data_IF_247468297579
#
_entry.id   IF_247468297579
#
_cell.length_a   1.000
_cell.length_b   1.000
_cell.length_c   1.000
_cell.angle_alpha   90.00
_cell.angle_beta   90.00
_cell.angle_gamma   90.00
#
_symmetry.space_group_name_H-M   'P 1'
#
loop_
_entity.id
_entity.type
_entity.pdbx_description
1 polymer ?
#
# COMPACT_ATOMS: atom_id res chain seq x y z
N UNK A 1 7.56 3.89 -9.82
CA UNK A 1 9.02 2.79 -9.27
C UNK A 1 8.23 1.92 -10.95
N UNK A 2 9.91 1.84 -11.16
CA UNK A 2 10.30 0.63 -12.22
C UNK A 2 11.36 -0.23 -11.88
N UNK A 3 11.33 -1.56 -12.04
CA UNK A 3 12.07 -2.70 -11.35
C UNK A 3 12.14 -2.70 -10.00
N UNK A 4 11.81 -2.32 -8.93
CA UNK A 4 12.27 -1.84 -7.37
C UNK A 4 12.21 -3.25 -6.49
N UNK A 5 12.53 -2.96 -5.87
CA UNK A 5 13.32 -4.19 -4.45
C UNK A 5 13.15 -4.15 -3.13
N UNK A 6 12.48 -4.91 -2.24
CA UNK A 6 12.51 -4.92 -1.02
C UNK A 6 13.82 -5.04 -0.41
N UNK A 7 14.08 -3.63 0.40
CA UNK A 7 15.65 -3.17 0.85
C UNK A 7 15.58 -4.36 1.32
N UNK A 8 15.45 -4.93 2.69
CA UNK A 8 15.94 -5.36 4.14
C UNK A 8 15.75 -7.31 3.18
N UNK A 9 15.10 -7.79 1.79
CA UNK A 9 15.33 -8.85 1.26
C UNK A 9 16.60 -8.31 0.29
N UNK A 10 16.98 -7.64 0.24
CA UNK A 10 18.65 -7.72 -1.21
C UNK A 10 19.73 -8.38 0.08
N UNK A 11 19.71 -8.25 1.00
CA UNK A 11 20.65 -8.96 2.18
C UNK A 11 20.87 -10.25 2.50
N UNK A 12 19.20 -10.91 1.90
CA UNK A 12 19.25 -12.29 3.07
C UNK A 12 18.85 -13.42 1.34
N UNK A 13 18.89 -12.90 0.50
CA UNK A 13 18.76 -13.21 -0.91
C UNK A 13 19.82 -12.83 -2.02
N UNK A 14 20.35 -13.93 -2.76
CA UNK A 14 21.30 -13.37 -3.82
C UNK A 14 20.64 -13.11 -5.07
N UNK A 15 20.72 -12.31 -6.14
CA UNK A 15 20.53 -11.14 -6.44
C UNK A 15 19.46 -11.52 -7.79
N UNK A 16 19.73 -12.79 -7.92
CA UNK A 16 18.41 -13.49 -8.67
C UNK A 16 17.17 -14.37 -8.10
N UNK A 17 17.34 -14.28 -6.91
CA UNK A 17 16.17 -14.67 -6.01
C UNK A 17 14.76 -13.79 -5.81
N UNK A 18 15.14 -12.61 -5.66
CA UNK A 18 14.77 -11.72 -5.64
C UNK A 18 13.74 -11.21 -6.63
N UNK A 19 12.43 -11.30 -7.41
CA UNK A 19 11.33 -10.59 -7.88
C UNK A 19 11.37 -9.09 -8.24
N UNK A 20 12.07 -8.27 -8.82
CA UNK A 20 11.32 -6.65 -8.69
C UNK A 20 10.12 -6.73 -9.31
N UNK A 21 9.69 -5.56 -8.90
CA UNK A 21 8.06 -5.11 -9.29
C UNK A 21 8.31 -3.76 -9.47
N UNK A 22 7.05 -3.74 -10.60
CA UNK A 22 6.87 -2.36 -11.15
C UNK A 22 5.52 -1.70 -10.02
N UNK A 23 5.23 -0.35 -9.79
CA UNK A 23 4.36 0.13 -9.48
C UNK A 23 4.16 1.41 -9.81
N UNK A 24 2.95 1.59 -10.10
CA UNK A 24 2.04 3.37 -10.28
C UNK A 24 0.94 3.70 -9.87
N UNK A 25 1.34 4.85 -9.21
CA UNK A 25 0.17 5.86 -8.24
C UNK A 25 -0.09 6.83 -8.60
N UNK A 26 -1.08 7.11 -8.66
CA UNK A 26 -1.29 8.57 -9.09
C UNK A 26 -0.47 9.15 -10.12
N UNK A 27 -0.93 10.11 -11.11
CA UNK A 27 0.05 11.15 -11.90
C UNK A 27 1.19 11.64 -11.61
N UNK A 28 1.96 11.17 -11.94
CA UNK A 28 3.39 12.29 -11.95
C UNK A 28 4.20 13.13 -12.31
N UNK A 29 4.12 14.42 -12.46
CA UNK A 29 4.71 15.66 -13.88
C UNK A 29 6.14 14.67 -14.12
N UNK A 30 5.92 14.89 -15.28
CA UNK A 30 6.77 14.58 -15.76
C UNK A 30 7.53 13.38 -16.27
N UNK A 31 6.37 11.74 -15.65
CA UNK A 31 6.84 11.13 -15.97
C UNK A 31 5.74 10.58 -17.32
N UNK A 32 6.49 10.33 -18.44
CA UNK A 32 5.57 9.85 -19.53
C UNK A 32 5.34 8.41 -19.24
N UNK A 33 3.92 8.46 -19.31
CA UNK A 33 2.92 7.00 -19.18
C UNK A 33 3.04 6.56 -20.57
N UNK A 34 3.88 4.99 -21.14
CA UNK A 34 3.85 4.31 -22.32
C UNK A 34 2.45 3.84 -22.58
N UNK A 35 1.77 4.49 -23.09
CA UNK A 35 0.29 3.26 -23.08
C UNK A 35 -0.07 2.26 -23.38
N UNK A 36 1.52 1.33 -23.37
CA UNK A 36 1.40 -0.39 -24.03
C UNK A 36 1.66 -0.88 -22.62
N UNK A 37 1.66 -0.03 -21.29
CA UNK A 37 2.49 -0.97 -20.54
C UNK A 37 1.61 -1.62 -19.40
N UNK A 38 0.19 -1.02 -19.36
CA UNK A 38 -1.51 -1.61 -18.71
C UNK A 38 -1.67 -1.08 -17.66
N UNK A 39 -0.67 0.15 -17.29
CA UNK A 39 -1.28 1.15 -16.33
C UNK A 39 -1.94 1.68 -16.76
N UNK A 40 -3.28 2.25 -15.98
CA UNK A 40 -4.26 3.24 -16.17
C UNK A 40 -3.93 4.76 -15.92
N UNK A 41 -3.83 5.35 -16.68
CA UNK A 41 -3.07 7.07 -16.29
C UNK A 41 -3.91 7.70 -14.54
N UNK A 42 -3.22 7.95 -13.56
CA UNK A 42 -3.73 9.07 -12.64
C UNK A 42 -4.93 8.06 -12.03
N UNK A 43 -4.48 6.09 -11.38
CA UNK A 43 -5.20 5.90 -10.91
C UNK A 43 -4.83 6.31 -9.35
N UNK A 44 -5.15 6.32 -8.00
CA UNK A 44 -5.05 6.91 -6.97
C UNK A 44 -5.50 5.83 -6.09
N UNK A 45 -5.37 4.64 -6.28
CA UNK A 45 -6.13 2.86 -5.70
C UNK A 45 -5.87 1.84 -6.37
N UNK A 46 -5.09 1.14 -6.09
CA UNK A 46 -4.72 -0.26 -6.40
C UNK A 46 -5.47 -1.47 -5.61
N UNK A 47 -6.23 -2.59 -6.52
CA UNK A 47 -7.14 -3.77 -5.43
C UNK A 47 -5.54 -4.24 -5.96
N UNK A 48 -4.90 -5.33 -4.70
CA UNK A 48 -3.84 -6.37 -5.09
C UNK A 48 -4.46 -7.54 -5.03
N UNK A 49 -4.81 -8.66 -5.53
CA UNK A 49 -5.82 -9.65 -5.57
C UNK A 49 -4.61 -10.77 -5.62
N UNK A 50 -5.00 -12.25 -5.04
CA UNK A 50 -4.12 -13.25 -5.17
C UNK A 50 -3.62 -14.30 -4.34
N UNK A 51 -3.12 -15.58 -3.99
CA UNK A 51 -2.91 -16.58 -3.41
C UNK A 51 -2.04 -15.93 -2.39
N UNK A 52 -2.63 -16.57 -1.03
CA UNK A 52 -1.91 -16.17 0.03
C UNK A 52 -0.41 -16.52 -0.17
N UNK A 53 1.15 -15.68 0.00
CA UNK A 53 2.37 -16.14 -0.34
C UNK A 53 2.66 -15.58 -1.51
N UNK A 54 1.75 -15.26 -2.40
CA UNK A 54 2.17 -14.15 -3.70
C UNK A 54 2.45 -13.25 -3.50
N UNK A 55 3.61 -13.00 -2.32
CA UNK A 55 4.10 -11.50 -2.31
C UNK A 55 3.24 -10.19 -2.37
N UNK A 56 1.78 -10.33 -1.97
CA UNK A 56 1.07 -9.53 -1.97
C UNK A 56 1.24 -8.06 -0.71
N UNK A 57 1.82 -8.52 0.73
CA UNK A 57 1.96 -7.94 1.71
C UNK A 57 3.82 -7.30 1.57
N UNK A 58 4.58 -8.49 0.52
CA UNK A 58 5.70 -8.02 0.62
C UNK A 58 5.97 -6.67 -0.72
N UNK A 59 4.99 -6.51 -1.56
CA UNK A 59 4.95 -5.68 -2.49
C UNK A 59 4.81 -4.08 -1.63
N UNK A 60 3.59 -4.35 -0.53
CA UNK A 60 3.10 -3.28 0.23
C UNK A 60 3.51 -2.41 1.00
N UNK A 61 4.89 -3.28 1.87
CA UNK A 61 6.12 -3.41 2.96
C UNK A 61 7.26 -2.63 2.06
N UNK A 62 7.48 -3.15 0.79
CA UNK A 62 7.98 -2.41 -0.65
C UNK A 62 8.24 -1.41 -0.55
N UNK A 63 7.16 -1.22 -0.85
CA UNK A 63 6.60 0.25 -1.70
C UNK A 63 6.87 1.32 -0.07
N UNK A 64 6.23 1.07 1.30
CA UNK A 64 6.62 2.37 2.59
C UNK A 64 7.67 2.44 2.65
N UNK A 65 8.24 1.13 2.82
CA UNK A 65 9.96 1.28 2.53
C UNK A 65 10.74 2.36 2.11
N UNK A 66 10.45 2.00 0.63
CA UNK A 66 10.93 2.98 -0.84
C UNK A 66 10.71 4.17 -0.72
N UNK A 67 9.24 5.06 -0.60
CA UNK A 67 9.02 6.28 -0.08
C UNK A 67 9.40 6.47 1.36
N UNK A 68 9.70 5.79 2.43
CA UNK A 68 10.75 6.31 3.29
C UNK A 68 12.13 6.60 3.25
N UNK A 69 12.53 6.19 2.37
CA UNK A 69 13.95 5.79 1.69
C UNK A 69 14.29 7.03 0.88
N UNK A 70 13.22 7.50 -0.07
CA UNK A 70 12.87 8.35 -0.95
C UNK A 70 12.60 10.10 0.27
N UNK A 71 12.34 10.03 0.79
CA UNK A 71 12.15 11.26 1.76
C UNK A 71 13.05 11.26 2.70
N UNK A 72 14.25 10.12 3.16
CA UNK A 72 15.24 10.48 3.63
C UNK A 72 16.11 10.88 2.60
N UNK A 73 16.58 10.94 1.37
CA UNK A 73 17.27 11.26 0.73
C UNK A 73 18.41 10.12 0.27
N UNK A 74 18.15 8.94 0.73
CA UNK A 74 18.91 7.80 0.36
C UNK A 74 18.76 7.00 -1.07
N UNK A 75 19.89 6.27 -1.58
CA UNK A 75 19.92 5.52 -2.58
C UNK A 75 18.75 4.46 -2.52
N UNK A 76 17.83 4.48 -3.80
CA UNK A 76 16.50 4.03 -3.79
C UNK A 76 16.69 2.46 -4.54
N UNK A 77 16.92 1.10 -4.45
CA UNK A 77 16.65 0.11 -4.89
C UNK A 77 15.74 -0.14 -6.30
N UNK A 78 16.13 0.97 -7.15
CA UNK A 78 15.28 0.25 -8.14
C UNK A 78 15.86 1.32 -9.19
N UNK A 79 15.05 0.60 -10.67
CA UNK A 79 16.18 1.34 -11.78
C UNK A 79 15.43 2.64 -12.22
N UNK A 80 13.77 3.10 -11.68
CA UNK A 80 13.87 4.41 -11.34
C UNK A 80 12.42 4.58 -10.87
N UNK A 81 12.55 5.73 -9.84
CA UNK A 81 11.55 5.94 -8.82
C UNK A 81 11.24 7.94 -8.64
N UNK A 82 10.38 7.63 -8.79
CA UNK A 82 9.93 9.41 -8.50
C UNK A 82 8.36 8.81 -7.67
N UNK A 83 8.38 10.39 -6.93
CA UNK A 83 7.44 10.26 -5.63
C UNK A 83 7.14 11.75 -5.39
N UNK A 84 5.76 11.84 -5.36
CA UNK A 84 4.90 13.11 -5.21
C UNK A 84 5.65 13.12 -3.35
N UNK A 85 5.33 14.64 -2.50
CA UNK A 85 5.51 14.49 -1.47
C UNK A 85 4.49 13.97 -0.45
N UNK A 86 4.81 12.92 0.17
CA UNK A 86 3.74 12.43 1.19
C UNK A 86 3.77 12.63 2.68
N UNK A 87 2.93 13.37 2.78
CA UNK A 87 2.69 13.44 4.11
C UNK A 87 2.47 12.61 5.52
N UNK A 88 2.12 11.69 5.54
CA UNK A 88 1.88 10.45 6.17
C UNK A 88 1.53 8.88 5.53
N UNK A 89 1.77 7.92 6.26
CA UNK A 89 2.17 6.65 5.62
C UNK A 89 1.22 5.82 6.56
N UNK A 90 0.13 5.35 6.29
CA UNK A 90 -0.25 4.56 6.79
C UNK A 90 -0.60 3.19 6.52
N UNK A 91 -0.15 2.39 7.77
CA UNK A 91 -0.42 0.80 7.25
C UNK A 91 -1.15 0.04 7.98
N UNK A 92 -2.00 -0.73 7.59
CA UNK A 92 -2.87 -1.99 8.29
C UNK A 92 -2.49 -2.66 7.57
N UNK A 93 -1.14 -3.34 7.77
CA UNK A 93 -0.28 -4.63 7.17
C UNK A 93 -0.38 -5.87 8.75
N UNK A 94 -1.27 -6.92 7.82
CA UNK A 94 -1.21 -7.63 9.21
C UNK A 94 -0.06 -7.93 9.83
N UNK A 95 0.34 -8.19 11.33
CA UNK A 95 1.31 -8.01 12.22
C UNK A 95 0.64 -9.49 12.86
N UNK A 96 1.03 -10.52 12.56
CA UNK A 96 0.79 -11.46 13.69
C UNK A 96 0.81 -11.66 15.32
N UNK A 97 -0.55 -11.48 15.64
CA UNK A 97 -0.40 -11.38 16.95
C UNK A 97 -0.20 -10.46 17.44
N UNK A 98 -1.22 -9.26 17.89
CA UNK A 98 -1.58 -8.71 18.53
C UNK A 98 -2.97 -9.36 19.68
N UNK A 99 -2.21 -10.67 20.38
CA UNK A 99 -3.16 -11.06 21.40
C UNK A 99 -3.43 -10.61 22.99
N UNK A 100 -3.29 -9.52 22.79
CA UNK A 100 -2.85 -8.63 24.16
C UNK A 100 -4.02 -7.60 24.37
N UNK A 101 -4.99 -7.38 24.40
CA UNK A 101 -5.85 -6.56 25.59
C UNK A 101 -7.55 -6.64 26.06
N UNK A 102 -8.18 -7.97 25.64
CA UNK A 102 -9.71 -8.05 25.79
C UNK A 102 -10.42 -7.80 24.61
N UNK A 103 -10.04 -7.04 23.35
CA UNK A 103 -10.60 -6.33 22.28
C UNK A 103 -11.04 -7.38 21.93
N UNK A 104 -12.22 -7.72 20.88
CA UNK A 104 -11.66 -8.67 19.70
C UNK A 104 -10.78 -8.32 18.34
N UNK A 105 -9.83 -8.70 17.82
CA UNK A 105 -9.16 -8.62 16.56
C UNK A 105 -9.84 -7.61 15.45
N UNK A 106 -11.03 -7.88 15.55
CA UNK A 106 -12.21 -7.23 14.35
C UNK A 106 -12.28 -5.96 14.94
N UNK A 107 -12.28 -5.48 16.31
CA UNK A 107 -12.50 -4.24 16.71
C UNK A 107 -10.68 -3.32 16.74
N UNK A 108 -9.91 -3.94 16.99
CA UNK A 108 -8.49 -3.27 16.66
C UNK A 108 -8.37 -3.08 15.52
N UNK A 109 -8.58 -3.78 14.12
CA UNK A 109 -8.98 -3.26 12.64
C UNK A 109 -9.51 -2.46 12.36
N UNK A 110 -10.82 -2.38 12.38
CA UNK A 110 -11.73 -1.49 12.79
C UNK A 110 -11.23 -0.05 13.29
N UNK A 111 -10.74 -0.26 13.97
CA UNK A 111 -10.05 0.93 15.11
C UNK A 111 -8.80 1.54 14.17
N UNK A 112 -7.79 0.82 13.68
CA UNK A 112 -7.35 1.48 12.97
C UNK A 112 -6.89 1.32 11.81
N UNK A 113 -8.39 1.25 11.26
CA UNK A 113 -9.28 1.40 9.89
C UNK A 113 -9.45 2.58 10.01
N UNK A 114 -10.40 3.15 10.88
CA UNK A 114 -10.74 4.41 11.79
C UNK A 114 -10.25 5.41 11.33
N UNK A 115 -8.49 5.62 11.95
CA UNK A 115 -7.85 6.25 12.02
C UNK A 115 -7.07 6.56 10.29
N UNK A 116 -6.60 5.92 10.00
CA UNK A 116 -6.50 5.99 8.39
C UNK A 116 -7.71 6.61 7.58
N UNK A 117 -8.89 6.75 7.81
CA UNK A 117 -10.05 7.03 7.05
C UNK A 117 -10.60 8.66 7.18
N UNK A 118 -10.10 8.83 8.51
CA UNK A 118 -10.07 10.15 9.76
C UNK A 118 -8.92 11.16 8.93
N UNK A 119 -7.82 10.71 9.07
CA UNK A 119 -6.68 11.26 9.04
C UNK A 119 -5.99 11.36 7.66
N UNK A 120 -6.71 10.40 6.53
CA UNK A 120 -5.36 10.34 5.43
C UNK A 120 -6.15 11.73 4.78
N UNK A 121 -4.88 12.31 3.81
CA UNK A 121 -5.30 13.37 2.97
C UNK A 121 -4.74 12.98 1.75
N UNK A 122 -4.87 14.04 0.86
CA UNK A 122 -5.23 13.42 -0.59
C UNK A 122 -3.35 13.13 -1.12
N UNK A 123 -2.35 13.46 0.03
CA UNK A 123 -0.86 13.37 -0.32
C UNK A 123 -0.54 12.00 0.79
N UNK A 124 -1.40 11.84 1.36
CA UNK A 124 -0.98 10.35 2.20
C UNK A 124 -0.94 9.27 1.20
N UNK A 125 0.15 8.22 1.65
CA UNK A 125 0.07 7.03 1.38
C UNK A 125 -0.64 5.69 2.02
N UNK A 126 -1.80 5.34 1.69
CA UNK A 126 -2.19 3.96 2.52
C UNK A 126 -2.23 2.72 2.20
N UNK A 127 -1.70 1.64 2.96
CA UNK A 127 -1.19 0.39 2.65
C UNK A 127 -2.29 -0.72 3.13
N UNK A 128 -3.62 -1.12 2.95
CA UNK A 128 -4.60 -1.72 3.57
C UNK A 128 -4.47 -3.22 3.02
N UNK A 129 -3.74 -4.44 4.32
CA UNK A 129 -4.51 -5.73 3.96
C UNK A 129 -4.99 -6.14 4.37
N UNK A 130 -5.94 -7.81 4.07
CA UNK A 130 -6.87 -8.32 4.71
C UNK A 130 -8.33 -7.79 5.84
N UNK A 131 -8.81 -6.13 5.05
CA UNK A 131 -9.60 -5.66 5.93
C UNK A 131 -10.76 -6.82 5.58
N UNK A 132 -11.71 -6.56 6.52
CA UNK A 132 -13.01 -7.40 6.85
C UNK A 132 -12.48 -8.65 7.41
N UNK A 133 -11.61 -9.22 7.62
CA UNK A 133 -11.60 -10.74 8.05
C UNK A 133 -11.75 -11.41 9.09
N UNK A 134 -11.97 -10.64 10.03
CA UNK A 134 -12.35 -11.29 11.84
C UNK A 134 -14.15 -11.08 11.39
N UNK A 135 -15.07 -11.07 10.15
CA UNK A 135 -16.68 -10.89 10.32
C UNK A 135 -16.57 -11.74 9.39
N UNK A 136 -18.07 -11.80 9.12
CA UNK A 136 -18.75 -12.64 7.96
C UNK A 136 -18.45 -12.14 6.89
N UNK A 137 -18.31 -13.21 6.21
CA UNK A 137 -17.56 -12.71 4.54
C UNK A 137 -18.67 -11.74 3.25
N UNK A 138 -19.69 -11.25 3.90
CA UNK A 138 -20.59 -10.70 3.14
C UNK A 138 -20.62 -9.50 3.82
N UNK A 139 -20.33 -9.17 5.61
CA UNK A 139 -20.06 -7.80 5.62
C UNK A 139 -18.46 -7.55 5.55
N UNK A 140 -17.47 -8.26 5.70
CA UNK A 140 -15.91 -8.40 5.38
C UNK A 140 -16.32 -7.65 4.13
N UNK A 141 -16.40 -8.00 3.13
CA UNK A 141 -16.49 -7.55 1.59
C UNK A 141 -17.20 -6.28 1.39
N UNK A 142 -18.14 -5.95 2.00
CA UNK A 142 -18.87 -4.67 2.07
C UNK A 142 -18.16 -3.88 2.96
N UNK A 143 -17.57 -3.70 3.91
CA UNK A 143 -17.10 -3.61 4.16
C UNK A 143 -15.31 -2.83 3.59
N UNK A 144 -14.71 -3.46 3.47
CA UNK A 144 -13.61 -3.36 2.25
C UNK A 144 -14.26 -2.49 1.22
N UNK A 145 -15.30 -2.91 0.52
CA UNK A 145 -15.73 -1.96 -1.19
C UNK A 145 -16.19 -0.65 -0.28
N UNK A 146 -16.67 -0.45 0.77
CA UNK A 146 -17.26 0.72 1.62
C UNK A 146 -15.94 1.74 1.52
N UNK A 147 -14.73 1.24 2.68
CA UNK A 147 -13.74 1.64 2.55
C UNK A 147 -13.04 2.08 1.23
N UNK A 148 -12.51 1.25 0.77
CA UNK A 148 -11.75 1.46 -0.58
C UNK A 148 -12.87 2.51 -1.37
N UNK A 149 -14.16 2.29 -1.48
CA UNK A 149 -15.03 3.57 -2.41
C UNK A 149 -14.29 5.07 -1.69
N UNK A 150 -14.68 5.16 -0.27
CA UNK A 150 -14.74 6.35 0.14
C UNK A 150 -13.23 6.71 0.55
N UNK A 151 -11.90 6.03 0.37
CA UNK A 151 -10.36 6.39 0.51
C UNK A 151 -10.40 7.02 -0.91
N UNK A 152 -10.89 6.66 -2.04
CA UNK A 152 -10.59 6.79 -3.87
C UNK A 152 -11.62 7.54 -4.52
N UNK A 153 -12.50 7.90 -3.23
CA UNK A 153 -13.28 8.92 -3.90
C UNK A 153 -12.67 10.52 -3.28
N UNK A 154 -12.29 11.52 -4.67
CA UNK A 154 -12.18 12.45 -4.20
C UNK A 154 -13.11 13.32 -2.80
N UNK A 155 -12.67 14.31 -2.18
CA UNK A 155 -13.78 14.68 -1.37
C UNK A 155 -13.65 16.72 -1.75
N UNK A 156 -14.66 16.02 -2.43
CA UNK A 156 -14.70 17.97 -2.89
C UNK A 156 -15.31 18.77 -1.67
N UNK A 157 -14.12 19.49 -1.29
CA UNK A 157 -14.38 20.64 -0.10
C UNK A 157 -13.82 20.00 1.08
N UNK A 158 -12.53 20.98 1.51
CA UNK A 158 -12.51 21.39 2.26
C UNK A 158 -11.32 22.95 1.86
#
# INVERSE_FOLDING_TARGET
MVSGSHPCLLRSFSGDDITPNDLRLGAVPGWEEDATDGFKPGITSLLITGPNMGGKSTLMRQTALLAILAHLGCHIPAVRFRLTPIDRIFTRIGASDRLISGQSTFYVELAETAIIVRHASPHSLALIDELGRGTSTRDGSSLAAAVLRYISTPRNGL
#
